data_IF_135078297813
#
_entry.id   IF_135078297813
#
_cell.length_a   1.000
_cell.length_b   1.000
_cell.length_c   1.000
_cell.angle_alpha   90.00
_cell.angle_beta   90.00
_cell.angle_gamma   90.00
#
_symmetry.space_group_name_H-M   'P 1'
#
loop_
_entity.id
_entity.type
_entity.pdbx_description
1 polymer ?
#
# COMPACT_ATOMS: atom_id res chain seq x y z
N UNK A 1 -22.58 -74.82 -29.19
CA UNK A 1 -23.57 -73.43 -29.71
C UNK A 1 -24.01 -72.66 -28.95
N UNK A 2 -23.66 -71.49 -28.34
CA UNK A 2 -23.81 -70.69 -27.28
C UNK A 2 -22.62 -70.13 -26.93
N UNK A 3 -21.68 -68.56 -27.58
CA UNK A 3 -20.62 -67.99 -27.56
C UNK A 3 -20.83 -67.45 -25.74
N UNK A 4 -19.86 -67.76 -25.51
CA UNK A 4 -19.01 -66.80 -24.29
C UNK A 4 -18.79 -65.25 -24.86
N UNK A 5 -19.56 -64.03 -25.30
CA UNK A 5 -18.98 -62.88 -25.04
C UNK A 5 -17.96 -62.62 -24.79
N UNK A 6 -16.49 -62.55 -24.19
CA UNK A 6 -15.94 -61.88 -23.49
C UNK A 6 -15.81 -59.86 -23.67
N UNK A 7 -16.93 -59.38 -22.90
CA UNK A 7 -17.03 -57.49 -23.00
C UNK A 7 -15.73 -57.19 -22.75
N UNK A 8 -14.68 -57.16 -23.58
CA UNK A 8 -13.52 -56.21 -23.60
C UNK A 8 -14.06 -54.64 -22.95
N UNK A 9 -14.28 -54.52 -21.55
CA UNK A 9 -14.11 -53.03 -21.38
C UNK A 9 -13.06 -52.56 -21.69
N UNK A 10 -13.40 -51.28 -22.35
CA UNK A 10 -12.87 -50.67 -23.20
C UNK A 10 -12.37 -49.57 -21.79
N UNK A 11 -11.70 -49.29 -21.13
CA UNK A 11 -11.13 -47.96 -20.35
C UNK A 11 -11.56 -46.91 -20.68
N UNK A 12 -12.63 -46.33 -20.77
CA UNK A 12 -12.78 -44.80 -21.01
C UNK A 12 -12.24 -43.66 -19.80
N UNK A 13 -11.13 -42.94 -20.39
CA UNK A 13 -10.53 -42.16 -18.99
C UNK A 13 -11.32 -40.92 -19.48
N UNK A 14 -12.15 -40.27 -18.68
CA UNK A 14 -12.36 -38.89 -18.79
C UNK A 14 -11.94 -37.87 -18.10
N UNK A 15 -11.24 -36.93 -18.16
CA UNK A 15 -10.33 -35.87 -16.94
C UNK A 15 -11.72 -34.46 -17.22
N UNK A 16 -11.71 -33.94 -16.34
CA UNK A 16 -12.86 -32.55 -16.34
C UNK A 16 -11.92 -31.53 -15.77
N UNK A 17 -12.13 -30.71 -16.28
CA UNK A 17 -11.63 -29.58 -15.85
C UNK A 17 -12.37 -28.82 -15.15
N UNK A 18 -12.56 -28.25 -13.98
CA UNK A 18 -13.32 -27.40 -13.10
C UNK A 18 -12.78 -26.19 -12.30
N UNK A 19 -13.64 -25.04 -12.75
CA UNK A 19 -12.94 -23.90 -11.92
C UNK A 19 -13.59 -23.24 -11.69
N UNK A 20 -13.57 -22.29 -10.26
CA UNK A 20 -14.67 -21.58 -9.29
C UNK A 20 -13.72 -20.69 -8.06
N UNK A 21 -14.64 -19.73 -7.54
CA UNK A 21 -14.53 -18.90 -7.06
C UNK A 21 -14.73 -19.19 -5.22
N UNK A 22 -15.38 -20.08 -5.14
CA UNK A 22 -15.31 -21.74 -4.02
C UNK A 22 -15.56 -22.79 -4.60
N UNK A 23 -15.05 -23.57 -3.56
CA UNK A 23 -15.71 -24.95 -3.37
C UNK A 23 -16.88 -25.64 -3.77
N UNK A 24 -18.10 -24.57 -3.53
CA UNK A 24 -19.57 -24.67 -3.40
C UNK A 24 -20.25 -23.91 -5.15
N UNK A 25 -18.61 -22.98 -5.80
CA UNK A 25 -19.37 -22.03 -6.85
C UNK A 25 -18.02 -22.94 -8.59
N UNK A 26 -18.49 -24.38 -8.77
CA UNK A 26 -17.67 -24.64 -9.48
C UNK A 26 -18.54 -24.67 -10.89
N UNK A 27 -17.55 -24.52 -12.04
CA UNK A 27 -18.38 -24.23 -13.19
C UNK A 27 -17.40 -25.08 -14.36
N UNK A 28 -17.80 -26.49 -14.74
CA UNK A 28 -16.79 -27.30 -16.03
C UNK A 28 -16.41 -26.54 -17.38
N UNK A 29 -14.80 -26.35 -17.13
CA UNK A 29 -14.24 -25.48 -18.56
C UNK A 29 -14.09 -26.48 -19.32
N UNK A 30 -13.54 -27.63 -19.29
CA UNK A 30 -13.40 -28.89 -20.47
C UNK A 30 -13.67 -29.91 -19.93
N UNK A 31 -13.96 -30.43 -20.98
CA UNK A 31 -13.67 -32.19 -20.75
C UNK A 31 -12.72 -32.57 -21.86
N UNK A 32 -11.96 -33.84 -21.13
CA UNK A 32 -10.76 -34.46 -22.08
C UNK A 32 -10.91 -35.98 -22.08
N UNK A 33 -11.93 -36.35 -23.39
CA UNK A 33 -12.21 -38.08 -23.15
C UNK A 33 -11.34 -38.94 -23.74
N UNK A 34 -10.59 -39.57 -23.51
CA UNK A 34 -9.60 -41.32 -24.05
C UNK A 34 -10.23 -42.14 -24.64
N UNK A 35 -10.40 -41.93 -25.46
CA UNK A 35 -10.41 -43.78 -26.30
C UNK A 35 -11.24 -43.48 -28.20
N UNK A 36 -10.55 -44.57 -28.61
CA UNK A 36 -9.40 -44.10 -29.54
C UNK A 36 -8.77 -43.05 -30.19
N UNK A 37 -9.33 -41.50 -29.89
CA UNK A 37 -8.75 -40.59 -30.62
C UNK A 37 -9.18 -39.67 -28.85
N UNK A 38 -8.44 -38.79 -29.11
CA UNK A 38 -8.02 -37.36 -28.32
C UNK A 38 -9.40 -36.79 -28.22
N UNK A 39 -10.61 -36.39 -27.63
CA UNK A 39 -11.47 -35.41 -27.80
C UNK A 39 -11.73 -34.32 -27.00
N UNK A 40 -11.84 -33.04 -27.21
CA UNK A 40 -11.55 -32.20 -26.26
C UNK A 40 -12.86 -31.25 -26.49
N UNK A 41 -13.84 -30.97 -25.50
CA UNK A 41 -14.73 -30.19 -25.86
C UNK A 41 -14.26 -28.77 -24.36
N UNK A 42 -14.61 -28.05 -25.16
CA UNK A 42 -14.71 -26.92 -24.09
C UNK A 42 -16.03 -26.02 -23.76
N UNK A 43 -16.44 -25.92 -22.56
CA UNK A 43 -17.82 -25.58 -22.25
C UNK A 43 -18.28 -24.02 -21.83
N UNK A 44 -17.27 -23.63 -21.99
CA UNK A 44 -16.78 -21.90 -21.70
C UNK A 44 -17.06 -20.97 -23.10
N UNK A 45 -17.35 -19.95 -22.63
CA UNK A 45 -17.33 -18.99 -24.24
C UNK A 45 -15.67 -17.97 -24.38
N UNK A 46 -15.25 -18.58 -25.14
CA UNK A 46 -13.60 -17.62 -25.67
C UNK A 46 -13.76 -16.42 -24.40
N UNK A 47 -14.91 -15.13 -24.88
CA UNK A 47 -14.43 -13.95 -23.73
C UNK A 47 -15.30 -14.50 -22.17
N UNK A 48 -15.71 -14.96 -21.98
CA UNK A 48 -15.87 -15.38 -20.50
C UNK A 48 -14.12 -15.67 -19.72
N UNK A 49 -13.82 -16.81 -20.29
CA UNK A 49 -12.77 -17.60 -20.63
C UNK A 49 -11.47 -16.32 -20.39
N UNK A 50 -11.41 -15.49 -21.53
CA UNK A 50 -10.33 -14.46 -21.65
C UNK A 50 -10.38 -13.01 -20.32
N UNK A 51 -11.95 -13.00 -20.07
CA UNK A 51 -11.94 -11.73 -19.19
C UNK A 51 -11.89 -12.20 -17.70
N UNK A 52 -12.25 -13.76 -17.41
CA UNK A 52 -11.73 -14.39 -15.83
C UNK A 52 -9.85 -14.63 -15.88
N UNK A 53 -9.61 -14.63 -17.29
CA UNK A 53 -8.00 -15.04 -17.27
C UNK A 53 -7.18 -13.20 -17.05
N UNK A 54 -7.87 -12.25 -17.63
CA UNK A 54 -7.86 -10.49 -17.47
C UNK A 54 -8.01 -10.60 -15.85
N UNK A 55 -9.01 -10.71 -15.01
CA UNK A 55 -9.47 -10.32 -13.80
C UNK A 55 -8.13 -11.48 -12.65
N UNK A 56 -7.72 -12.63 -12.98
CA UNK A 56 -6.99 -13.24 -12.31
C UNK A 56 -5.71 -12.56 -12.41
N UNK A 57 -5.38 -11.55 -13.03
CA UNK A 57 -4.04 -10.71 -13.07
C UNK A 57 -4.57 -9.71 -12.11
N UNK A 58 -5.02 -9.47 -11.48
CA UNK A 58 -5.77 -8.58 -10.62
C UNK A 58 -6.10 -8.50 -9.14
N UNK A 59 -6.47 -10.08 -9.07
CA UNK A 59 -7.46 -10.32 -8.18
C UNK A 59 -6.54 -11.77 -7.39
N UNK A 60 -6.61 -12.04 -6.00
CA UNK A 60 -5.63 -13.43 -5.39
C UNK A 60 -6.67 -14.57 -6.05
N UNK A 61 -5.89 -15.34 -5.94
CA UNK A 61 -6.75 -16.36 -6.12
C UNK A 61 -7.51 -16.88 -5.27
N UNK A 62 -8.93 -17.66 -5.70
CA UNK A 62 -9.66 -18.17 -4.39
C UNK A 62 -10.81 -17.10 -3.69
N UNK A 63 -10.02 -15.45 -4.45
CA UNK A 63 -10.88 -14.48 -3.65
C UNK A 63 -12.29 -14.39 -3.91
N UNK A 64 -13.50 -14.26 -3.25
CA UNK A 64 -12.99 -13.35 -1.70
C UNK A 64 -12.44 -13.99 -0.89
N UNK A 65 -12.55 -14.96 -1.08
CA UNK A 65 -12.70 -15.83 0.37
C UNK A 65 -11.32 -16.35 0.98
N UNK A 66 -10.15 -15.97 0.11
CA UNK A 66 -8.73 -16.16 0.62
C UNK A 66 -7.70 -15.15 0.77
N UNK A 67 -9.03 -13.74 1.30
CA UNK A 67 -8.27 -12.75 1.79
C UNK A 67 -9.55 -12.25 2.76
N UNK A 68 -8.71 -10.95 3.65
CA UNK A 68 -9.70 -10.26 4.43
C UNK A 68 -10.68 -9.70 4.00
N UNK A 69 -12.13 -9.56 4.61
CA UNK A 69 -12.87 -8.69 4.33
C UNK A 69 -12.78 -7.21 3.88
N UNK A 70 -12.06 -6.86 4.59
CA UNK A 70 -11.28 -5.03 3.84
C UNK A 70 -9.92 -5.05 3.09
N UNK A 71 -9.65 -6.35 2.21
CA UNK A 71 -8.82 -5.69 1.27
C UNK A 71 -9.38 -5.21 0.10
N UNK A 72 -10.68 -5.75 -0.71
CA UNK A 72 -11.41 -4.96 -1.74
C UNK A 72 -11.61 -3.46 -1.33
N UNK A 73 -12.21 -3.07 -0.51
CA UNK A 73 -12.37 -1.66 0.21
C UNK A 73 -10.95 -0.60 0.27
N UNK A 74 -10.18 -1.87 0.41
CA UNK A 74 -8.35 -1.09 1.00
C UNK A 74 -8.03 -0.44 -0.47
N UNK A 75 -8.07 -1.91 -1.04
CA UNK A 75 -7.82 -1.59 -2.58
C UNK A 75 -8.13 -0.47 -3.62
N UNK A 76 -9.63 -0.64 -3.32
CA UNK A 76 -10.09 0.59 -4.24
C UNK A 76 -9.69 2.17 -3.74
N UNK A 77 -9.86 2.30 -2.69
CA UNK A 77 -9.13 3.45 -2.40
C UNK A 77 -7.67 3.93 -2.13
N UNK A 78 -6.89 3.09 -2.68
CA UNK A 78 -5.33 2.32 -2.47
C UNK A 78 -4.89 3.06 -4.21
N UNK A 79 -5.73 1.93 -4.92
CA UNK A 79 -5.66 2.42 -6.28
C UNK A 79 -6.05 3.88 -6.85
N UNK A 80 -7.30 5.12 -6.32
CA UNK A 80 -7.08 6.12 -6.40
C UNK A 80 -6.36 6.86 -5.84
N UNK A 81 -5.78 7.20 -4.61
CA UNK A 81 -4.72 7.25 -4.02
C UNK A 81 -3.16 7.25 -4.75
N UNK A 82 -2.80 6.18 -5.24
CA UNK A 82 -2.40 6.01 -6.53
C UNK A 82 -2.24 6.21 -7.90
N UNK A 83 -3.20 6.63 -8.05
CA UNK A 83 -3.58 7.61 -9.10
C UNK A 83 -3.38 8.39 -9.35
N UNK A 84 -3.78 9.85 -7.86
CA UNK A 84 -3.46 10.55 -7.71
C UNK A 84 -2.14 11.29 -7.74
N UNK A 85 -1.47 10.41 -7.13
CA UNK A 85 0.16 10.79 -6.70
C UNK A 85 0.55 10.33 -8.36
N UNK A 86 0.52 9.30 -9.43
CA UNK A 86 1.37 9.53 -10.65
C UNK A 86 1.18 10.42 -11.60
N UNK A 87 0.03 10.92 -11.07
CA UNK A 87 -0.37 12.64 -11.85
C UNK A 87 0.09 13.34 -11.35
N UNK A 88 0.33 13.81 -10.27
CA UNK A 88 1.24 14.81 -9.59
C UNK A 88 2.63 14.77 -10.15
N UNK A 89 2.90 13.51 -10.07
CA UNK A 89 4.52 13.13 -10.31
C UNK A 89 4.79 13.90 -11.88
N UNK A 90 4.10 12.93 -12.60
CA UNK A 90 3.93 13.89 -14.13
C UNK A 90 4.23 15.59 -13.73
N UNK A 91 3.33 16.13 -13.17
CA UNK A 91 3.78 17.87 -13.05
C UNK A 91 4.70 18.28 -12.47
N UNK A 92 5.45 17.39 -11.25
CA UNK A 92 5.65 18.05 -10.46
C UNK A 92 7.46 17.35 -11.46
N UNK A 93 7.25 16.66 -12.14
CA UNK A 93 9.28 16.14 -12.92
C UNK A 93 9.03 16.64 -14.01
N UNK A 94 7.92 17.74 -14.59
CA UNK A 94 8.27 18.43 -15.63
C UNK A 94 8.91 19.71 -15.08
N UNK A 95 8.20 20.50 -13.65
CA UNK A 95 8.55 21.68 -13.09
C UNK A 95 10.49 21.37 -12.30
N UNK A 96 10.47 20.01 -11.91
CA UNK A 96 11.70 19.81 -11.94
C UNK A 96 13.01 19.71 -12.58
N UNK A 97 12.52 19.03 -14.07
CA UNK A 97 13.26 19.27 -15.69
C UNK A 97 13.51 20.45 -16.14
N UNK A 98 12.59 21.11 -16.17
CA UNK A 98 12.67 22.62 -16.50
C UNK A 98 13.62 23.24 -15.37
N UNK A 99 14.00 23.09 -14.23
CA UNK A 99 14.90 23.65 -13.44
C UNK A 99 16.13 23.79 -13.54
N UNK A 100 16.41 21.84 -13.68
CA UNK A 100 17.44 21.74 -14.16
C UNK A 100 18.34 22.15 -15.17
N UNK A 101 17.62 22.86 -16.19
CA UNK A 101 18.10 23.57 -17.21
C UNK A 101 17.89 22.68 -18.97
N UNK A 102 16.85 21.57 -18.71
CA UNK A 102 16.26 20.62 -19.64
C UNK A 102 16.03 21.89 -20.81
N UNK A 103 17.13 21.58 -21.83
CA UNK A 103 16.62 22.10 -23.00
C UNK A 103 17.08 23.83 -22.76
N UNK A 104 17.83 23.95 -21.75
CA UNK A 104 18.61 25.05 -21.42
C UNK A 104 20.14 25.30 -22.54
N UNK A 105 20.30 26.14 -23.55
CA UNK A 105 21.81 26.22 -24.00
C UNK A 105 22.92 26.36 -22.78
N UNK A 106 23.04 27.25 -21.77
CA UNK A 106 23.89 27.30 -20.35
C UNK A 106 23.79 26.15 -19.84
N UNK A 107 22.75 24.79 -19.69
CA UNK A 107 23.12 23.85 -18.94
C UNK A 107 23.97 23.13 -19.09
N UNK A 108 25.20 22.41 -18.33
CA UNK A 108 25.90 21.30 -18.74
C UNK A 108 25.65 20.03 -18.49
N UNK A 109 25.50 19.27 -19.09
CA UNK A 109 24.93 17.92 -18.16
C UNK A 109 25.87 17.01 -17.46
N UNK A 110 27.20 17.51 -17.14
CA UNK A 110 28.08 17.05 -15.99
C UNK A 110 27.35 18.06 -14.61
N UNK A 111 26.89 19.12 -14.63
CA UNK A 111 26.21 20.10 -13.89
C UNK A 111 25.06 19.11 -13.61
N UNK A 112 24.06 18.86 -14.19
CA UNK A 112 22.69 17.87 -14.26
C UNK A 112 23.03 16.67 -13.84
N UNK A 113 24.35 16.40 -14.03
CA UNK A 113 24.46 14.63 -13.34
C UNK A 113 24.94 14.82 -12.13
N UNK A 114 25.81 15.96 -11.48
CA UNK A 114 26.12 16.30 -10.03
C UNK A 114 25.31 16.53 -9.52
N UNK A 115 24.01 17.24 -10.04
CA UNK A 115 22.77 17.88 -9.21
C UNK A 115 22.16 16.63 -8.90
N UNK A 116 21.91 15.60 -9.96
CA UNK A 116 21.32 14.09 -9.88
C UNK A 116 21.74 13.26 -8.66
N UNK A 117 23.35 13.34 -8.60
CA UNK A 117 24.21 12.45 -7.70
C UNK A 117 23.81 12.82 -6.31
N UNK A 118 23.82 14.28 -6.02
CA UNK A 118 23.94 14.22 -5.03
C UNK A 118 22.60 14.66 -3.92
N UNK A 119 21.52 14.56 -5.03
CA UNK A 119 19.83 14.40 -4.31
C UNK A 119 19.76 12.90 -4.60
N UNK A 120 20.17 11.95 -5.15
CA UNK A 120 20.22 10.30 -4.64
C UNK A 120 20.85 10.18 -3.80
N UNK A 121 21.86 10.49 -3.70
CA UNK A 121 22.80 9.78 -2.31
C UNK A 121 22.48 10.35 -1.11
N UNK A 122 22.24 11.75 -1.18
CA UNK A 122 21.25 12.41 0.40
C UNK A 122 20.16 11.78 0.68
N UNK A 123 19.15 11.31 -0.36
CA UNK A 123 18.17 10.68 -0.44
C UNK A 123 18.34 9.15 0.42
N UNK A 124 19.29 8.41 -0.14
CA UNK A 124 19.67 7.09 0.23
C UNK A 124 20.28 7.01 1.27
N UNK A 125 21.37 8.10 1.71
CA UNK A 125 21.85 8.18 3.15
C UNK A 125 20.57 8.03 4.31
N UNK A 126 19.96 9.44 3.72
CA UNK A 126 18.51 9.60 5.15
C UNK A 126 18.01 8.46 4.78
N UNK A 127 17.47 7.47 3.47
CA UNK A 127 16.39 6.20 4.26
C UNK A 127 17.37 5.08 5.11
N UNK A 128 18.75 5.02 4.66
CA UNK A 128 19.61 3.86 5.82
C UNK A 128 19.53 4.66 7.16
N UNK A 129 19.75 6.28 7.32
CA UNK A 129 19.41 6.88 8.86
C UNK A 129 18.10 6.26 9.27
N UNK A 130 16.82 6.97 8.48
CA UNK A 130 15.50 6.22 9.15
C UNK A 130 15.70 4.64 9.18
N UNK A 131 15.95 4.01 8.41
CA UNK A 131 15.81 2.78 8.93
C UNK A 131 16.63 2.43 10.41
N UNK A 132 17.38 2.87 10.38
CA UNK A 132 18.59 2.77 11.67
C UNK A 132 17.72 2.94 12.41
N UNK A 133 17.02 4.33 12.72
CA UNK A 133 16.03 4.85 14.11
C UNK A 133 15.42 4.23 14.23
N UNK A 134 14.31 3.98 13.08
CA UNK A 134 12.90 3.52 13.12
C UNK A 134 12.33 2.36 13.00
N UNK A 135 13.24 1.82 12.36
CA UNK A 135 12.61 -0.11 11.36
C UNK A 135 12.31 -0.87 12.07
N UNK A 136 12.54 -0.79 13.61
CA UNK A 136 11.17 -1.54 14.62
C UNK A 136 10.16 -1.59 14.79
N UNK A 137 9.91 -0.59 14.35
CA UNK A 137 8.34 0.14 14.77
C UNK A 137 7.73 0.26 13.85
N UNK A 138 7.88 0.23 12.90
CA UNK A 138 7.28 0.48 11.83
C UNK A 138 5.68 -0.34 11.10
N UNK A 139 5.76 -1.79 11.66
CA UNK A 139 4.60 -2.59 11.09
C UNK A 139 3.69 -2.28 12.64
N UNK A 140 4.24 -2.01 13.70
CA UNK A 140 3.05 -1.79 14.82
C UNK A 140 2.12 -0.68 14.62
N UNK A 141 2.06 0.10 13.89
CA UNK A 141 1.44 1.35 13.88
C UNK A 141 1.43 1.67 12.42
N UNK A 142 1.08 0.39 11.50
CA UNK A 142 1.19 0.51 9.92
C UNK A 142 -0.11 1.24 9.29
N UNK A 143 -1.46 1.75 10.03
CA UNK A 143 -2.19 2.39 9.76
C UNK A 143 -1.68 4.27 9.58
N UNK A 144 -0.94 4.73 10.64
CA UNK A 144 -0.45 5.63 11.25
C UNK A 144 0.45 6.15 10.31
N UNK A 145 1.72 4.78 10.16
CA UNK A 145 3.27 5.03 9.15
C UNK A 145 2.87 5.04 7.64
N UNK A 146 1.56 4.53 6.92
CA UNK A 146 1.18 4.97 5.40
C UNK A 146 0.35 6.17 5.68
N UNK A 147 -0.14 6.90 6.29
CA UNK A 147 -0.61 7.85 6.50
C UNK A 147 0.84 9.28 6.18
N UNK A 148 1.74 8.96 7.18
CA UNK A 148 2.65 9.66 7.36
C UNK A 148 3.88 9.42 6.19
N UNK A 149 4.18 8.22 5.80
CA UNK A 149 4.56 8.16 4.70
C UNK A 149 4.13 8.93 3.35
N UNK A 150 2.49 8.90 2.71
CA UNK A 150 2.19 9.83 2.05
C UNK A 150 2.45 10.88 2.11
N UNK A 151 2.23 11.30 3.46
CA UNK A 151 2.66 13.22 3.70
C UNK A 151 4.01 13.15 3.49
N UNK A 152 4.79 12.44 3.47
CA UNK A 152 6.55 12.96 3.52
C UNK A 152 5.82 12.42 1.67
N UNK A 153 5.35 12.17 0.85
CA UNK A 153 5.74 11.82 -0.50
C UNK A 153 5.59 13.16 -0.62
N UNK A 154 4.12 13.26 -0.74
CA UNK A 154 3.43 14.56 -1.09
C UNK A 154 4.27 15.88 -0.26
N UNK A 155 5.29 15.95 0.33
CA UNK A 155 6.27 17.06 0.51
C UNK A 155 7.68 16.61 -0.54
N UNK A 156 7.68 16.02 -1.00
CA UNK A 156 8.91 15.60 -1.87
C UNK A 156 8.10 16.09 -3.22
N UNK A 157 7.16 15.95 -3.57
CA UNK A 157 6.54 16.41 -5.28
C UNK A 157 6.66 17.38 -4.68
N UNK A 158 6.18 18.19 -3.67
CA UNK A 158 5.63 19.64 -3.59
C UNK A 158 7.21 20.45 -3.63
N UNK A 159 8.64 19.73 -2.78
CA UNK A 159 9.89 20.20 -3.21
C UNK A 159 10.00 20.33 -4.78
N UNK A 160 9.68 19.22 -5.46
CA UNK A 160 10.29 19.03 -7.05
C UNK A 160 9.21 20.34 -7.58
N UNK A 161 7.99 20.50 -7.09
CA UNK A 161 7.35 21.22 -7.94
C UNK A 161 7.85 22.82 -7.42
N UNK A 162 8.57 23.28 -6.33
CA UNK A 162 8.95 24.90 -5.76
C UNK A 162 9.85 24.91 -6.24
N UNK A 163 10.99 23.88 -6.33
CA UNK A 163 12.61 23.82 -6.79
C UNK A 163 12.65 25.01 -8.03
N UNK A 164 12.23 24.82 -8.93
CA UNK A 164 12.05 25.75 -9.73
C UNK A 164 12.28 27.74 -9.37
N UNK A 165 11.19 28.20 -8.70
CA UNK A 165 11.30 29.37 -8.01
C UNK A 165 12.50 29.78 -6.59
N UNK A 166 12.98 29.02 -6.68
CA UNK A 166 14.27 28.96 -5.61
C UNK A 166 15.38 28.88 -6.51
N UNK A 167 16.34 29.21 -7.44
CA UNK A 167 17.38 28.89 -8.24
C UNK A 167 18.68 28.74 -7.82
N UNK A 168 18.63 29.63 -6.59
CA UNK A 168 20.07 29.76 -5.45
C UNK A 168 19.65 28.78 -4.49
N UNK A 169 18.92 27.89 -4.17
CA UNK A 169 18.50 27.31 -3.37
C UNK A 169 17.73 25.43 -3.98
N UNK A 170 18.15 25.73 -5.11
CA UNK A 170 17.56 24.82 -6.21
C UNK A 170 18.03 23.50 -5.29
N UNK A 171 19.54 23.05 -5.37
CA UNK A 171 19.98 22.05 -4.90
C UNK A 171 19.58 20.91 -3.59
N UNK A 172 19.53 22.14 -2.76
CA UNK A 172 18.90 21.86 -1.17
C UNK A 172 17.75 21.46 -1.11
N UNK A 173 16.72 22.03 -2.05
CA UNK A 173 15.39 21.80 -2.26
C UNK A 173 15.01 20.18 -2.32
N UNK A 174 15.98 20.42 -3.39
CA UNK A 174 15.57 18.85 -4.08
C UNK A 174 16.24 17.62 -3.34
N UNK A 175 17.00 17.75 -2.63
CA UNK A 175 17.52 16.94 -1.67
C UNK A 175 16.96 17.10 -0.61
N UNK A 176 16.04 17.80 0.46
CA UNK A 176 15.65 17.69 1.23
C UNK A 176 14.22 17.34 0.69
N UNK A 177 13.43 16.95 -0.78
CA UNK A 177 12.30 16.53 -1.30
C UNK A 177 12.99 15.17 -1.65
N UNK A 178 14.15 14.82 -1.76
CA UNK A 178 14.77 12.98 -1.63
C UNK A 178 14.98 12.60 -0.50
N UNK A 179 15.23 13.31 0.52
CA UNK A 179 14.98 12.44 1.77
C UNK A 179 13.85 12.10 2.02
N UNK A 180 12.57 13.10 2.05
CA UNK A 180 10.93 12.79 2.42
C UNK A 180 10.51 11.42 1.13
N UNK A 181 10.91 11.80 0.51
CA UNK A 181 10.59 10.49 -0.56
C UNK A 181 11.48 9.27 -0.15
N UNK A 182 12.78 9.59 0.53
CA UNK A 182 13.79 8.35 0.49
C UNK A 182 12.79 7.54 2.33
N UNK A 183 12.50 8.29 2.96
CA UNK A 183 11.64 8.19 4.47
C UNK A 183 10.33 7.34 4.15
N UNK A 184 9.52 7.84 2.97
CA UNK A 184 8.14 7.15 2.11
C UNK A 184 8.57 5.84 1.79
N UNK A 185 9.73 5.73 0.69
CA UNK A 185 9.75 4.55 0.40
C UNK A 185 10.27 3.24 1.74
N UNK A 186 11.15 3.83 2.62
CA UNK A 186 11.17 2.67 3.56
C UNK A 186 9.42 2.29 4.45
N UNK A 187 9.16 3.94 4.90
CA UNK A 187 7.92 3.47 5.74
C UNK A 187 6.76 2.51 5.15
N UNK A 188 6.95 2.99 3.66
CA UNK A 188 5.60 2.55 2.81
C UNK A 188 5.95 0.80 2.58
N UNK A 189 7.42 0.57 2.33
CA UNK A 189 7.39 -0.54 2.10
C UNK A 189 7.21 -1.59 3.06
N UNK A 190 7.88 -1.00 4.50
CA UNK A 190 7.32 -1.77 5.86
C UNK A 190 5.86 -2.03 5.89
N UNK A 191 5.15 -0.61 5.98
CA UNK A 191 3.65 -0.77 5.84
C UNK A 191 2.91 -1.81 5.23
N UNK A 192 3.29 -1.86 3.76
CA UNK A 192 2.96 -2.35 2.54
C UNK A 192 3.08 -3.99 2.99
N UNK A 193 4.41 -4.58 3.46
CA UNK A 193 4.46 -6.02 3.97
C UNK A 193 3.68 -6.28 5.17
N UNK A 194 3.50 -5.53 5.85
CA UNK A 194 2.64 -5.65 7.08
C UNK A 194 0.84 -5.96 7.15
N UNK A 195 0.80 -4.93 5.74
CA UNK A 195 -0.84 -4.85 5.18
C UNK A 195 -0.84 -6.34 4.58
N UNK A 196 0.27 -6.60 3.58
CA UNK A 196 0.31 -7.83 2.71
C UNK A 196 -0.19 -9.12 3.70
N UNK A 197 0.65 -9.49 4.72
CA UNK A 197 0.60 -10.16 6.06
C UNK A 197 -0.96 -9.89 6.48
N UNK A 198 -1.26 -9.07 6.94
CA UNK A 198 -2.85 -8.67 7.15
C UNK A 198 -4.01 -9.45 6.52
N UNK A 199 -3.72 -9.49 4.93
CA UNK A 199 -4.68 -9.68 3.90
C UNK A 199 -4.63 -10.85 3.69
N UNK A 200 -3.82 -12.02 4.27
CA UNK A 200 -3.24 -13.33 3.97
C UNK A 200 -4.25 -14.18 4.87
N UNK A 201 -5.65 -15.04 4.25
CA UNK A 201 -6.11 -15.90 5.16
C UNK A 201 -5.99 -17.45 4.51
N UNK A 202 -5.09 -17.43 3.44
CA UNK A 202 -4.92 -19.11 3.25
C UNK A 202 -3.31 -19.04 2.61
N UNK A 203 -1.96 -18.22 3.40
CA UNK A 203 -0.88 -18.44 2.87
C UNK A 203 -0.48 -17.93 1.71
N UNK A 204 -1.32 -17.30 1.13
CA UNK A 204 -1.16 -16.60 -0.10
C UNK A 204 -0.37 -15.05 -0.40
N UNK A 205 0.32 -15.00 0.89
CA UNK A 205 1.29 -13.47 0.96
C UNK A 205 1.72 -12.95 -0.63
N UNK A 206 2.59 -14.44 -1.04
CA UNK A 206 3.03 -13.74 -2.64
C UNK A 206 1.75 -13.51 -3.37
N UNK A 207 1.35 -14.45 -3.65
CA UNK A 207 -0.04 -14.06 -4.36
C UNK A 207 -0.93 -13.09 -4.51
N UNK A 208 -0.94 -12.49 -3.35
CA UNK A 208 -1.59 -11.23 -3.02
C UNK A 208 -0.73 -10.06 -3.58
N UNK A 209 0.97 -9.94 -2.78
CA UNK A 209 1.79 -9.38 -3.25
C UNK A 209 1.87 -9.05 -5.05
N UNK A 210 1.98 -10.11 -5.63
CA UNK A 210 1.93 -9.92 -7.02
C UNK A 210 0.94 -9.25 -7.34
N UNK A 211 -0.76 -9.33 -7.18
CA UNK A 211 -2.18 -8.97 -7.53
C UNK A 211 -2.13 -7.39 -7.32
N UNK A 212 -1.77 -7.02 -6.07
CA UNK A 212 -1.21 -5.56 -5.60
C UNK A 212 -0.45 -4.88 -6.27
N UNK A 213 0.55 -5.44 -7.05
CA UNK A 213 1.99 -4.82 -7.70
C UNK A 213 1.13 -4.78 -9.22
N UNK A 214 -0.02 -5.53 -9.57
CA UNK A 214 -0.60 -5.47 -11.25
C UNK A 214 -1.41 -4.18 -10.86
N UNK A 215 -2.15 -3.84 -9.62
CA UNK A 215 -2.99 -3.20 -9.66
C UNK A 215 -2.38 -1.73 -9.43
N UNK A 216 -1.26 -1.82 -8.84
CA UNK A 216 -0.67 -0.59 -8.69
C UNK A 216 -0.06 -0.20 -9.68
N UNK A 217 0.68 -0.98 -11.09
CA UNK A 217 1.13 -0.64 -12.22
C UNK A 217 0.07 -0.66 -13.11
N UNK A 218 -1.25 -0.74 -13.07
CA UNK A 218 -2.42 0.02 -13.89
C UNK A 218 -2.90 1.13 -13.48
N UNK A 219 -2.76 1.33 -12.04
CA UNK A 219 -3.07 2.57 -11.76
C UNK A 219 -1.70 3.80 -12.14
N UNK A 220 -0.49 3.27 -11.98
CA UNK A 220 0.29 4.10 -12.38
C UNK A 220 0.77 4.23 -14.21
N UNK A 221 -0.06 3.08 -15.22
CA UNK A 221 -0.03 3.98 -16.38
C UNK A 221 -0.90 4.96 -16.56
N UNK A 222 -2.30 4.55 -15.75
CA UNK A 222 -3.07 5.33 -16.04
C UNK A 222 -2.94 7.08 -15.46
N UNK A 223 -2.19 6.69 -14.46
CA UNK A 223 -1.72 8.24 -13.92
C UNK A 223 -1.22 8.57 -14.76
N UNK A 224 0.33 8.02 -15.65
CA UNK A 224 1.06 8.58 -16.28
C UNK A 224 0.59 9.49 -17.21
N UNK A 225 -0.77 8.48 -18.06
CA UNK A 225 -1.13 9.26 -19.26
C UNK A 225 -1.77 10.54 -18.44
N UNK A 226 -3.11 10.31 -18.19
CA UNK A 226 -3.74 11.20 -17.26
C UNK A 226 -3.05 12.71 -16.88
N UNK A 227 -1.72 12.28 -16.38
CA UNK A 227 -0.76 13.35 -15.60
C UNK A 227 0.20 14.12 -16.78
N UNK A 228 0.72 13.43 -18.03
CA UNK A 228 1.04 14.21 -19.14
C UNK A 228 -0.31 14.87 -19.85
N UNK A 229 -1.35 13.98 -20.20
CA UNK A 229 -1.77 15.12 -20.77
C UNK A 229 -2.78 16.52 -19.72
N UNK A 230 -2.63 16.01 -18.85
CA UNK A 230 -2.63 17.59 -17.67
C UNK A 230 -1.44 18.63 -17.81
N UNK A 231 -0.35 18.15 -17.81
CA UNK A 231 0.95 18.82 -17.80
C UNK A 231 1.07 19.65 -19.34
N UNK A 232 0.25 18.88 -20.50
CA UNK A 232 0.47 19.29 -21.72
C UNK A 232 -0.58 20.43 -21.91
N UNK A 233 -2.04 20.34 -21.17
CA UNK A 233 -2.87 21.06 -21.23
C UNK A 233 -2.82 22.47 -20.18
N UNK A 234 -2.00 22.07 -19.14
CA UNK A 234 -1.75 23.19 -18.22
C UNK A 234 -0.18 24.04 -18.60
N UNK A 235 0.69 23.61 -19.68
CA UNK A 235 1.46 24.31 -19.80
C UNK A 235 1.64 26.06 -19.80
N UNK A 236 2.38 26.58 -19.55
CA UNK A 236 2.32 27.53 -19.12
C UNK A 236 1.69 28.35 -18.17
N UNK A 237 0.67 27.54 -17.89
CA UNK A 237 -0.23 27.98 -17.26
C UNK A 237 -0.17 28.07 -15.17
N UNK A 238 1.02 29.06 -14.77
CA UNK A 238 1.23 28.25 -13.50
C UNK A 238 0.06 28.25 -12.47
N UNK A 239 -0.96 29.14 -12.19
CA UNK A 239 -2.27 28.56 -11.49
C UNK A 239 -3.25 27.53 -11.91
N UNK A 240 -2.77 27.09 -12.88
CA UNK A 240 -3.08 25.47 -13.37
C UNK A 240 -2.32 24.62 -12.70
N UNK A 241 -1.44 24.61 -13.11
CA UNK A 241 -0.19 23.62 -12.31
C UNK A 241 -0.80 23.34 -11.16
N UNK A 242 -0.52 24.49 -10.27
CA UNK A 242 -0.87 24.75 -8.94
C UNK A 242 -2.27 24.37 -8.40
N UNK A 243 -3.01 24.96 -8.89
CA UNK A 243 -4.31 24.30 -8.18
C UNK A 243 -4.56 22.70 -8.86
N UNK A 244 -4.29 22.39 -10.01
CA UNK A 244 -4.01 20.66 -10.19
C UNK A 244 -3.42 20.31 -9.14
N UNK A 245 -2.10 20.37 -8.73
CA UNK A 245 -1.16 19.72 -7.68
C UNK A 245 -2.04 19.92 -6.60
N UNK A 246 -2.37 20.83 -5.80
CA UNK A 246 -2.87 21.09 -4.87
C UNK A 246 -4.32 20.01 -4.67
N UNK A 247 -4.99 20.56 -5.56
CA UNK A 247 -6.64 19.31 -4.78
C UNK A 247 -6.00 18.19 -5.58
N UNK A 248 -5.36 18.07 -6.54
CA UNK A 248 -4.81 16.44 -6.20
C UNK A 248 -4.23 15.81 -4.80
N UNK A 249 -3.46 16.33 -4.37
CA UNK A 249 -2.75 16.51 -3.07
C UNK A 249 -3.83 16.03 -2.25
N UNK A 250 -4.82 17.18 -1.57
CA UNK A 250 -5.89 16.96 -0.88
C UNK A 250 -6.68 15.45 -1.21
N UNK A 251 -6.84 15.54 -2.59
CA UNK A 251 -7.67 14.20 -2.85
C UNK A 251 -6.99 13.24 -2.66
N UNK A 252 -5.66 13.04 -2.84
CA UNK A 252 -4.22 11.99 -2.21
C UNK A 252 -4.96 11.77 -1.04
N UNK A 253 -4.28 12.65 0.16
CA UNK A 253 -4.83 12.37 1.24
C UNK A 253 -5.74 12.25 2.01
N UNK A 254 -7.02 12.65 1.08
CA UNK A 254 -8.47 11.82 1.75
C UNK A 254 -8.46 10.68 1.39
N UNK A 255 -8.09 9.94 0.10
CA UNK A 255 -8.05 8.99 -0.30
C UNK A 255 -7.32 7.52 0.61
N UNK A 256 -6.32 8.38 1.00
CA UNK A 256 -5.24 7.42 1.67
C UNK A 256 -5.77 7.53 2.94
N UNK A 257 -6.38 8.66 3.64
CA UNK A 257 -7.39 8.28 5.09
C UNK A 257 -8.32 7.28 4.74
N UNK A 258 -9.24 7.56 3.66
CA UNK A 258 -10.38 6.69 3.21
C UNK A 258 -9.75 5.13 3.51
N UNK A 259 -8.73 4.55 2.73
CA UNK A 259 -8.09 3.50 2.45
C UNK A 259 -7.50 2.74 4.00
N UNK A 260 -7.37 3.56 5.01
CA UNK A 260 -6.69 3.29 6.45
C UNK A 260 -7.80 3.06 7.07
N UNK A 261 -8.81 3.74 6.41
CA UNK A 261 -10.18 3.53 7.59
C UNK A 261 -11.46 2.54 7.36
N UNK A 262 -10.46 1.72 6.04
CA UNK A 262 -11.29 0.61 6.10
C UNK A 262 -10.60 -0.79 6.79
N UNK A 263 -9.36 -0.50 7.19
CA UNK A 263 -8.59 -1.11 7.63
C UNK A 263 -8.73 -1.83 8.99
N UNK A 264 -9.17 -3.39 9.20
CA UNK A 264 -9.70 -3.98 10.47
C UNK A 264 -8.80 -4.65 10.79
N UNK A 265 -7.02 -3.99 11.55
CA UNK A 265 -5.74 -4.92 11.97
C UNK A 265 -6.00 -5.65 12.84
N UNK A 266 -5.92 -7.19 12.84
CA UNK A 266 -6.02 -8.24 13.73
C UNK A 266 -4.84 -7.96 14.50
N UNK A 267 -3.74 -7.59 14.47
CA UNK A 267 -2.46 -7.49 15.33
C UNK A 267 -2.81 -6.54 16.73
N UNK A 268 -1.81 -6.49 17.27
CA UNK A 268 -1.80 -5.78 18.63
C UNK A 268 -1.21 -4.48 18.91
N UNK A 269 -1.25 -3.23 19.10
CA UNK A 269 -0.65 -2.16 18.93
C UNK A 269 -0.63 -1.58 20.85
N UNK A 270 0.13 -0.77 21.12
CA UNK A 270 -0.12 0.17 22.41
C UNK A 270 -1.80 0.71 22.76
N UNK A 271 -2.39 1.05 21.48
CA UNK A 271 -3.18 1.87 21.47
C UNK A 271 -4.51 0.76 21.42
N UNK A 272 -4.34 -0.12 20.29
CA UNK A 272 -5.46 -1.20 20.65
C UNK A 272 -5.38 -1.74 21.83
N UNK A 273 -4.11 -2.57 22.54
CA UNK A 273 -4.05 -3.06 23.49
C UNK A 273 -5.14 -2.41 24.75
N UNK A 274 -4.47 -0.80 24.18
CA UNK A 274 -5.35 -0.09 26.02
C UNK A 274 -6.63 -0.14 25.49
N UNK A 275 -7.21 0.32 24.25
CA UNK A 275 -8.75 -0.08 23.81
C UNK A 275 -9.18 -0.80 24.58
N UNK A 276 -8.94 -2.51 24.32
CA UNK A 276 -9.69 -3.92 24.92
C UNK A 276 -9.51 -3.43 26.11
N UNK A 277 -8.30 -3.11 26.67
CA UNK A 277 -7.76 -3.97 28.01
C UNK A 277 -9.12 -2.59 28.69
N UNK A 278 -9.33 -1.15 28.38
CA UNK A 278 -9.88 -0.73 29.39
C UNK A 278 -11.49 -1.02 29.36
N UNK A 279 -11.88 -1.53 28.14
CA UNK A 279 -13.35 -2.00 27.59
C UNK A 279 -13.31 -3.59 28.47
N UNK A 280 -12.38 -4.29 28.73
CA UNK A 280 -12.17 -5.96 29.53
C UNK A 280 -12.49 -5.04 30.73
N UNK A 281 -11.91 -4.10 31.09
CA UNK A 281 -12.01 -3.85 32.95
C UNK A 281 -13.06 -3.43 32.88
N UNK A 282 -14.16 -2.51 32.14
CA UNK A 282 -15.43 -1.77 32.20
C UNK A 282 -16.68 -2.72 32.22
N UNK A 283 -16.28 -3.82 31.20
CA UNK A 283 -17.70 -4.60 30.86
C UNK A 283 -17.71 -6.11 30.84
N UNK A 284 -16.41 -6.93 31.58
CA UNK A 284 -16.54 -7.66 31.04
C UNK A 284 -15.95 -8.47 29.90
N UNK A 285 -16.02 -7.27 29.00
CA UNK A 285 -16.39 -7.92 27.29
C UNK A 285 -15.16 -7.35 26.25
N UNK A 286 -15.00 -8.66 25.85
CA UNK A 286 -13.42 -8.28 24.73
C UNK A 286 -14.00 -7.82 23.20
N UNK A 287 -13.67 -6.67 22.64
CA UNK A 287 -14.26 -6.39 21.53
C UNK A 287 -13.78 -7.00 19.96
N UNK A 288 -14.74 -7.04 19.25
CA UNK A 288 -14.25 -7.33 17.89
C UNK A 288 -13.01 -5.98 17.00
N UNK A 289 -12.15 -6.76 16.36
CA UNK A 289 -11.12 -6.18 15.74
C UNK A 289 -11.81 -4.93 15.05
N UNK A 290 -13.44 -4.84 14.15
CA UNK A 290 -14.17 -4.31 13.58
C UNK A 290 -14.04 -2.41 14.69
N UNK A 291 -14.97 -3.12 15.70
CA UNK A 291 -15.00 -2.17 17.04
C UNK A 291 -14.08 -1.29 17.59
N UNK A 292 -12.67 -1.97 17.83
CA UNK A 292 -11.68 -1.28 18.25
C UNK A 292 -10.26 -0.39 17.05
N UNK A 293 -10.69 -1.14 15.69
CA UNK A 293 -10.51 -0.01 14.46
C UNK A 293 -10.88 0.84 14.26
N UNK A 294 -12.52 0.96 14.52
CA UNK A 294 -13.19 2.16 14.24
C UNK A 294 -12.88 3.32 15.43
N UNK A 295 -12.53 3.28 16.92
CA UNK A 295 -12.05 3.77 18.22
C UNK A 295 -10.27 4.02 17.80
N UNK A 296 -9.40 3.17 17.60
CA UNK A 296 -7.98 3.78 17.00
C UNK A 296 -8.25 5.05 16.13
N UNK A 297 -6.80 5.30 16.73
CA UNK A 297 -6.40 6.74 16.18
C UNK A 297 -5.54 6.43 14.63
N UNK A 298 -5.77 7.06 13.14
CA UNK A 298 -4.90 6.99 12.30
C UNK A 298 -4.06 7.81 12.23
N UNK A 299 -3.67 9.00 13.10
CA UNK A 299 -2.78 10.14 12.72
C UNK A 299 -2.06 10.13 14.10
N UNK A 300 -1.02 10.71 13.66
CA UNK A 300 0.20 10.89 14.98
C UNK A 300 -0.55 11.42 15.97
N UNK A 301 0.03 11.05 16.96
CA UNK A 301 -0.39 11.88 18.39
C UNK A 301 0.06 12.78 18.43
N UNK A 302 1.44 13.61 17.71
CA UNK A 302 1.78 14.46 18.04
C UNK A 302 0.82 15.49 17.29
N UNK A 303 0.21 15.05 16.06
CA UNK A 303 -1.11 15.31 15.40
C UNK A 303 -2.22 16.34 16.12
N UNK A 304 -2.52 15.62 17.39
CA UNK A 304 -3.27 15.70 17.62
C UNK A 304 -3.66 15.61 19.51
N UNK A 305 -3.48 16.67 20.23
CA UNK A 305 -2.66 16.91 21.42
C UNK A 305 -3.89 16.49 22.11
N UNK A 306 -4.98 17.24 21.68
CA UNK A 306 -6.60 16.68 22.33
C UNK A 306 -7.21 15.18 22.39
N UNK A 307 -6.07 14.24 22.02
CA UNK A 307 -6.51 13.11 22.20
C UNK A 307 -5.98 12.23 23.54
N UNK A 308 -4.79 12.82 23.79
CA UNK A 308 -4.38 12.44 25.15
C UNK A 308 -5.00 12.38 26.41
N UNK A 309 -5.84 13.41 26.52
CA UNK A 309 -7.06 13.58 27.35
C UNK A 309 -7.95 12.64 27.61
N UNK A 310 -8.29 11.21 26.98
CA UNK A 310 -9.05 10.71 26.73
C UNK A 310 -9.14 9.21 27.52
N UNK A 311 -7.93 8.85 27.36
CA UNK A 311 -7.53 7.43 28.32
C UNK A 311 -7.53 7.53 29.65
N UNK A 312 -8.18 6.77 30.49
CA UNK A 312 -7.92 6.81 32.25
C UNK A 312 -6.82 6.08 32.07
N UNK A 313 -5.66 6.38 32.30
CA UNK A 313 -4.51 5.56 32.63
C UNK A 313 -4.79 4.39 33.46
N UNK A 314 -4.68 3.13 32.78
CA UNK A 314 -5.03 2.16 33.78
C UNK A 314 -3.77 1.90 35.07
N UNK A 315 -2.63 2.72 34.97
CA UNK A 315 -1.57 2.82 35.95
C UNK A 315 -1.96 4.42 36.55
N UNK A 316 -1.28 4.33 37.70
CA UNK A 316 -1.01 5.60 38.62
C UNK A 316 0.50 5.58 38.51
N UNK A 317 0.78 6.90 37.62
CA UNK A 317 2.11 7.59 37.58
C UNK A 317 2.83 7.90 38.51
N UNK A 318 3.11 6.81 39.62
CA UNK A 318 4.04 7.44 41.07
C UNK A 318 5.71 7.69 40.78
N UNK A 319 5.31 9.34 41.21
CA UNK A 319 7.04 9.51 40.72
C UNK A 319 7.77 9.58 42.40
N UNK A 320 8.58 8.55 42.07
CA UNK A 320 9.14 8.26 43.35
C UNK A 320 10.63 9.43 43.84
N UNK A 321 10.35 10.15 43.01
CA UNK A 321 11.51 11.43 43.22
C UNK A 321 13.07 10.77 43.25
N UNK A 322 13.72 9.79 43.71
CA UNK A 322 14.74 9.45 42.94
C UNK A 322 14.61 8.09 42.02
N UNK A 323 15.69 7.71 40.87
CA UNK A 323 16.32 6.73 40.35
C UNK A 323 15.69 5.25 40.73
N UNK A 324 14.54 4.43 40.12
CA UNK A 324 14.57 3.22 40.66
C UNK A 324 15.80 2.27 40.63
N UNK A 325 17.09 2.60 39.73
CA UNK A 325 18.20 1.70 39.86
C UNK A 325 19.28 2.90 40.73
N UNK A 326 18.82 3.73 41.85
CA UNK A 326 20.06 4.23 43.20
C UNK A 326 19.36 3.63 44.07
N UNK A 327 18.13 2.89 44.07
CA UNK A 327 17.71 2.27 45.18
C UNK A 327 18.71 0.77 45.45
N UNK A 328 19.43 1.08 46.54
CA UNK A 328 20.37 -0.19 46.89
C UNK A 328 19.21 -1.08 47.76
N UNK A 329 20.16 -2.71 47.06
CA UNK A 329 19.00 -3.42 47.45
C UNK A 329 19.04 -4.15 49.41
N UNK A 330 19.47 -2.92 50.14
CA UNK A 330 19.64 -3.50 51.28
C UNK A 330 18.28 -2.78 51.89
N UNK A 331 17.31 -1.98 51.36
CA UNK A 331 15.90 -1.38 51.39
C UNK A 331 14.72 -2.29 51.34
N UNK A 332 15.03 -3.43 50.61
CA UNK A 332 13.62 -3.74 50.09
C UNK A 332 13.45 -5.05 51.27
N UNK A 333 14.07 -5.13 52.56
CA UNK A 333 13.49 -6.25 53.67
C UNK A 333 12.42 -6.20 54.56
#
# INVERSE_FOLDING_TARGET
>A
MAGDSSLSSTQQVMVEEWTGSSSSKLSMTATICFSPSISRRRFDSHFKSARRHMLSAFVPEGFPSSVTPDYAPFQLWDSLQGLSTYIRTMLSTQALLSAIGVGEKSATVIGATFQWFLRDFTGMLGGIMFTFYQGSNLDSNAKMWRLVADLMNDLGMLMDLISPLFPSAFLFIVCLGSLSRSFTGVASGATRAALTQHFTLQDNAADISAKEGSQETVATMAGMAIGMFLARVTMGQSLAIWFSFLSLTIFHMYANYRAVRCLSLNTLNGERSSILLQNFMETGTVLSTQKVSSKEHVLPLWLNPWSSQSYKHLYKRIHLGVKVSSLNDAEIY
#
